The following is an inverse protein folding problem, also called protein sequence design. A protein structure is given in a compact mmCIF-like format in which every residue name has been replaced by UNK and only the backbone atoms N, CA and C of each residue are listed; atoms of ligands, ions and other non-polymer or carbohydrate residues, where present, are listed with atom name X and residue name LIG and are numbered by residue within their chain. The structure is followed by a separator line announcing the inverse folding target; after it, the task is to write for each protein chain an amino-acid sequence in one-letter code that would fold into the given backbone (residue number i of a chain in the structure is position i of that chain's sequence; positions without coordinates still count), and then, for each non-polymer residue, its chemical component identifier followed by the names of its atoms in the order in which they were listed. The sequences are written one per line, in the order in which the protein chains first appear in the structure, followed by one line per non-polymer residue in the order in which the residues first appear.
data_IF_550753593657
#
_entry.id   IF_550753593657
#
_cell.length_a   1.000
_cell.length_b   1.000
_cell.length_c   1.000
_cell.angle_alpha   90.00
_cell.angle_beta   90.00
_cell.angle_gamma   90.00
#
_symmetry.space_group_name_H-M   'P 1'
#
loop_
_entity.id
_entity.type
_entity.pdbx_description
1 polymer ?
#
# COMPACT_ATOMS: atom_id res chain seq x y z
N UNK A 1 1.01 23.59 -17.67
CA UNK A 1 1.87 23.29 -18.61
C UNK A 1 3.64 22.52 -18.84
N UNK A 2 4.40 22.57 -17.71
CA UNK A 2 5.66 21.73 -17.54
C UNK A 2 5.18 20.18 -16.60
N UNK A 3 3.68 19.89 -16.44
CA UNK A 3 3.18 18.62 -15.16
C UNK A 3 3.98 18.73 -13.63
N UNK A 4 4.61 19.88 -13.35
CA UNK A 4 4.96 20.40 -11.69
C UNK A 4 3.63 20.53 -11.21
N UNK A 5 4.03 20.05 -9.81
CA UNK A 5 3.09 19.93 -8.79
C UNK A 5 3.46 21.30 -7.52
N UNK A 6 2.69 22.42 -7.39
CA UNK A 6 2.76 23.94 -6.41
C UNK A 6 2.87 22.84 -5.17
N UNK A 7 3.77 23.33 -4.21
CA UNK A 7 3.34 23.40 -3.05
C UNK A 7 1.73 24.08 -2.19
N UNK A 8 1.26 23.03 -1.43
CA UNK A 8 -0.14 23.55 -1.28
C UNK A 8 -0.26 23.72 0.37
N UNK A 9 -0.86 24.98 0.63
CA UNK A 9 -1.06 25.21 2.09
C UNK A 9 -1.44 24.31 2.81
N UNK A 10 -1.55 23.73 4.41
CA UNK A 10 -1.89 23.09 4.68
C UNK A 10 -3.35 23.56 5.08
N UNK A 11 -4.14 24.23 5.53
CA UNK A 11 -5.64 24.47 5.20
C UNK A 11 -6.25 24.53 3.82
N UNK A 12 -5.71 24.84 2.60
CA UNK A 12 -6.33 24.63 1.48
C UNK A 12 -6.16 23.16 0.99
N UNK A 13 -4.73 22.11 1.40
CA UNK A 13 -4.76 20.99 1.36
C UNK A 13 -6.23 20.22 2.13
N UNK A 14 -6.52 20.66 3.08
CA UNK A 14 -7.48 20.14 4.34
C UNK A 14 -8.65 20.28 3.32
N UNK A 15 -8.93 21.36 3.04
CA UNK A 15 -10.54 22.23 2.47
C UNK A 15 -10.26 21.14 0.91
N UNK A 16 -9.32 20.77 -0.01
CA UNK A 16 -9.70 20.20 -1.18
C UNK A 16 -9.70 18.55 -1.13
N UNK A 17 -9.23 17.99 0.43
CA UNK A 17 -9.46 16.56 1.22
C UNK A 17 -10.77 16.52 1.57
N UNK A 18 -11.12 17.17 2.47
CA UNK A 18 -12.20 16.96 3.09
C UNK A 18 -13.82 17.33 2.88
N UNK A 19 -14.59 16.67 3.57
CA UNK A 19 -15.95 17.31 3.53
C UNK A 19 -16.20 18.81 3.80
N UNK A 20 -16.97 19.51 3.27
CA UNK A 20 -17.28 21.34 3.53
C UNK A 20 -17.70 21.26 4.70
N UNK A 21 -17.22 22.22 5.36
CA UNK A 21 -17.55 22.14 7.22
C UNK A 21 -17.38 21.02 7.97
N UNK A 22 -16.34 19.96 8.00
CA UNK A 22 -16.65 18.80 8.77
C UNK A 22 -14.97 19.11 9.16
N UNK A 23 -13.65 19.78 8.85
CA UNK A 23 -12.72 19.78 9.76
C UNK A 23 -12.72 20.72 11.21
N UNK A 24 -12.14 19.99 12.02
CA UNK A 24 -12.16 20.46 13.59
C UNK A 24 -10.64 20.04 13.64
N UNK A 25 -10.25 21.55 13.83
CA UNK A 25 -9.01 21.85 13.97
C UNK A 25 -8.29 21.56 15.56
N UNK A 26 -7.32 20.84 15.74
CA UNK A 26 -6.93 20.10 17.47
C UNK A 26 -5.86 20.72 17.58
N UNK A 27 -5.51 21.05 18.81
CA UNK A 27 -4.34 21.72 19.50
C UNK A 27 -3.83 22.60 18.67
N UNK A 28 -4.56 23.56 18.36
CA UNK A 28 -3.73 25.10 17.40
C UNK A 28 -3.32 25.83 18.60
N UNK A 29 -3.39 25.70 19.53
CA UNK A 29 -2.67 26.82 20.34
C UNK A 29 -1.43 26.05 21.66
N UNK A 30 -1.35 24.56 20.70
CA UNK A 30 0.18 23.84 21.34
C UNK A 30 1.24 25.03 21.92
N UNK A 31 1.57 25.37 22.85
CA UNK A 31 2.89 26.08 23.55
C UNK A 31 4.08 25.67 22.89
N UNK A 32 4.68 26.82 22.32
CA UNK A 32 6.24 26.73 21.59
C UNK A 32 7.27 26.26 22.65
N UNK A 33 8.37 25.70 21.85
CA UNK A 33 9.42 25.12 22.93
C UNK A 33 10.47 25.56 22.10
N UNK A 34 11.35 25.97 23.05
CA UNK A 34 12.98 25.92 22.64
C UNK A 34 13.84 25.60 23.71
N UNK A 35 13.98 23.74 23.47
CA UNK A 35 14.69 22.99 24.87
C UNK A 35 15.93 22.89 24.73
N UNK A 36 16.53 23.84 23.89
CA UNK A 36 18.00 23.88 24.01
C UNK A 36 18.39 25.62 23.83
N UNK A 37 17.62 26.44 24.33
CA UNK A 37 17.96 27.81 24.24
C UNK A 37 18.58 28.04 23.11
N UNK A 38 18.10 27.43 21.76
CA UNK A 38 19.02 27.69 21.01
C UNK A 38 18.91 29.71 20.41
N UNK A 39 20.04 30.49 19.83
CA UNK A 39 20.23 31.56 20.25
C UNK A 39 18.92 31.64 18.49
N UNK A 40 18.55 33.18 18.74
CA UNK A 40 17.38 33.42 17.48
C UNK A 40 16.38 32.26 17.30
N UNK A 41 16.01 31.57 18.02
CA UNK A 41 15.19 30.65 17.64
C UNK A 41 13.43 30.74 17.11
N UNK A 42 13.69 31.52 18.75
CA UNK A 42 12.46 32.49 19.27
C UNK A 42 11.74 33.52 18.06
N UNK A 43 12.74 34.35 17.43
CA UNK A 43 12.58 35.11 16.73
C UNK A 43 12.48 34.64 14.89
N UNK A 44 13.03 33.40 14.45
CA UNK A 44 12.77 32.41 13.68
C UNK A 44 11.60 31.88 13.56
N UNK A 45 10.62 31.44 14.81
CA UNK A 45 9.82 30.29 14.68
C UNK A 45 8.37 31.49 14.76
N UNK A 46 8.89 32.96 15.27
CA UNK A 46 7.82 34.23 15.40
C UNK A 46 7.51 34.56 13.74
N UNK A 47 8.97 34.95 13.24
CA UNK A 47 8.84 34.77 11.81
C UNK A 47 8.14 34.06 10.77
N UNK A 48 7.84 32.69 11.12
CA UNK A 48 7.34 32.19 10.53
C UNK A 48 6.24 32.17 10.89
N UNK A 49 5.16 32.13 11.46
CA UNK A 49 4.27 32.47 12.41
C UNK A 49 3.64 33.83 11.66
N UNK A 50 4.21 35.07 11.62
CA UNK A 50 3.55 35.58 10.90
C UNK A 50 4.11 35.59 9.27
N UNK A 51 4.33 35.29 8.61
CA UNK A 51 4.57 34.93 7.08
C UNK A 51 3.55 33.53 6.73
N UNK A 52 3.13 32.66 7.59
CA UNK A 52 2.52 30.99 7.28
C UNK A 52 1.00 31.42 7.68
N UNK A 53 0.74 31.94 8.54
CA UNK A 53 -0.52 32.21 9.66
C UNK A 53 -0.97 31.11 10.65
N UNK A 54 0.24 30.88 10.80
CA UNK A 54 0.27 29.23 11.12
C UNK A 54 1.23 28.78 12.88
N UNK A 55 0.46 28.62 13.90
CA UNK A 55 1.27 28.42 14.89
C UNK A 55 2.41 27.47 15.03
N UNK A 56 2.21 26.44 14.20
CA UNK A 56 3.03 24.98 13.95
C UNK A 56 3.26 24.90 12.57
N UNK A 57 4.53 23.92 11.67
CA UNK A 57 4.37 23.30 11.03
C UNK A 57 3.56 22.52 10.39
N UNK A 58 2.33 22.15 11.28
CA UNK A 58 1.42 20.91 10.88
C UNK A 58 0.05 21.46 11.42
N UNK A 59 -0.75 21.40 10.83
CA UNK A 59 -2.34 21.46 10.78
C UNK A 59 -2.71 19.91 11.47
N UNK A 60 -3.59 20.03 12.50
CA UNK A 60 -4.01 18.60 12.48
C UNK A 60 -5.68 18.59 13.34
N UNK A 61 -6.37 17.61 12.50
CA UNK A 61 -8.06 17.70 13.09
C UNK A 61 -8.71 16.36 12.67
N UNK A 62 -10.09 16.45 12.83
CA UNK A 62 -10.95 15.22 12.45
C UNK A 62 -11.32 15.84 11.45
N UNK A 63 -11.90 15.17 10.55
CA UNK A 63 -12.54 15.28 9.04
C UNK A 63 -13.78 14.52 8.29
N UNK A 64 -14.39 14.60 7.71
CA UNK A 64 -14.91 13.38 6.91
C UNK A 64 -14.11 13.63 5.77
N UNK A 65 -14.29 12.05 4.83
CA UNK A 65 -13.74 12.44 3.07
C UNK A 65 -14.66 11.67 2.54
N UNK A 66 -15.54 12.13 1.65
CA UNK A 66 -16.63 11.60 1.35
C UNK A 66 -17.32 10.82 2.13
N UNK A 67 -17.62 11.04 3.40
CA UNK A 67 -18.60 11.03 4.28
C UNK A 67 -18.09 10.15 5.14
N UNK A 68 -16.50 9.31 4.92
CA UNK A 68 -16.04 8.55 5.94
C UNK A 68 -15.18 9.51 7.46
N UNK A 69 -15.08 9.08 8.10
CA UNK A 69 -14.72 10.08 9.48
C UNK A 69 -13.22 9.76 9.49
N UNK A 70 -12.52 10.60 9.69
CA UNK A 70 -10.83 10.29 9.72
C UNK A 70 -10.20 11.04 10.70
N UNK A 71 -8.95 11.14 10.98
CA UNK A 71 -8.12 12.14 11.35
C UNK A 71 -6.88 12.49 10.34
N UNK A 72 -6.56 13.80 10.09
CA UNK A 72 -6.05 14.35 8.91
C UNK A 72 -5.16 15.53 9.36
N UNK A 73 -4.17 15.08 9.19
CA UNK A 73 -2.32 16.15 9.19
C UNK A 73 -1.72 16.39 7.93
N UNK A 74 -1.55 17.89 7.99
CA UNK A 74 -0.91 17.63 7.08
C UNK A 74 0.47 19.47 7.20
N UNK A 75 1.53 19.03 6.52
CA UNK A 75 2.41 19.66 7.16
C UNK A 75 2.45 20.72 6.51
N UNK A 76 3.15 21.91 6.72
CA UNK A 76 3.37 23.11 5.89
C UNK A 76 4.71 23.47 5.77
N UNK A 77 5.03 23.28 4.38
CA UNK A 77 6.68 23.80 4.41
C UNK A 77 6.93 25.38 4.55
N UNK A 78 6.00 26.49 4.12
CA UNK A 78 6.05 27.56 4.80
C UNK A 78 6.59 28.20 6.17
N UNK A 79 6.07 27.15 7.04
CA UNK A 79 6.58 27.59 8.53
C UNK A 79 8.47 26.01 8.43
N UNK A 80 9.28 27.16 8.42
CA UNK A 80 10.48 26.63 8.51
C UNK A 80 10.88 24.81 7.32
N UNK A 81 10.21 25.20 6.73
CA UNK A 81 10.55 23.85 5.70
C UNK A 81 9.99 22.83 6.21
N UNK A 82 8.69 22.93 7.19
CA UNK A 82 8.24 21.87 7.75
C UNK A 82 9.14 20.75 8.69
N UNK A 83 10.08 21.02 9.03
CA UNK A 83 11.18 20.17 9.78
C UNK A 83 10.18 20.05 11.08
N UNK A 84 10.30 18.75 11.54
CA UNK A 84 9.63 18.03 12.79
C UNK A 84 10.40 18.20 14.17
N UNK A 85 9.89 19.58 14.76
CA UNK A 85 10.78 20.18 16.61
C UNK A 85 9.80 19.21 17.02
N UNK A 86 9.71 19.65 18.42
CA UNK A 86 8.79 18.83 19.56
C UNK A 86 7.37 18.81 19.22
N UNK A 87 7.06 20.24 19.00
CA UNK A 87 5.62 20.52 18.71
C UNK A 87 5.16 19.86 17.93
N UNK A 88 6.12 20.09 16.49
CA UNK A 88 5.38 19.03 15.48
C UNK A 88 4.94 17.40 15.95
N UNK A 89 6.01 16.75 16.24
CA UNK A 89 5.84 15.23 17.06
C UNK A 89 5.00 14.77 18.16
N UNK A 90 5.20 16.12 18.79
CA UNK A 90 3.84 16.30 19.69
C UNK A 90 2.20 16.25 19.43
N UNK A 91 2.36 16.71 18.72
CA UNK A 91 0.86 17.17 17.77
C UNK A 91 0.29 15.90 16.64
N UNK A 92 1.52 15.12 16.28
CA UNK A 92 1.38 13.93 15.51
C UNK A 92 1.00 12.91 16.23
N UNK A 93 1.56 13.10 17.61
CA UNK A 93 1.31 11.54 18.38
C UNK A 93 0.14 12.14 19.37
N UNK A 94 -0.51 13.04 19.79
CA UNK A 94 -1.45 13.20 20.61
C UNK A 94 -2.83 12.87 19.35
N UNK A 95 -2.33 13.29 18.22
CA UNK A 95 -3.56 12.81 16.97
C UNK A 95 -3.61 11.48 16.68
N UNK A 96 -2.77 10.93 16.48
CA UNK A 96 -2.85 9.14 16.37
C UNK A 96 -3.15 8.90 17.77
N UNK A 97 -2.81 8.76 19.04
CA UNK A 97 -3.53 8.06 20.56
C UNK A 97 -4.69 8.57 20.51
N UNK A 98 -5.25 9.88 20.12
CA UNK A 98 -6.62 10.18 19.97
C UNK A 98 -7.60 9.51 18.81
N UNK A 99 -6.92 9.56 17.43
CA UNK A 99 -7.51 8.65 16.67
C UNK A 99 -7.58 6.92 17.10
N UNK A 100 -6.53 6.50 17.76
CA UNK A 100 -6.65 5.09 18.29
C UNK A 100 -7.43 5.05 19.23
N UNK A 101 -7.66 5.73 20.31
CA UNK A 101 -9.28 6.17 20.94
C UNK A 101 -10.15 6.02 20.77
N UNK A 102 -10.74 7.12 19.37
CA UNK A 102 -12.10 7.02 18.91
C UNK A 102 -11.79 5.86 17.50
N UNK A 103 -11.47 5.42 17.59
CA UNK A 103 -11.12 4.07 16.68
C UNK A 103 -11.37 5.00 14.91
N UNK A 104 -10.52 6.01 14.80
CA UNK A 104 -10.65 6.57 13.65
C UNK A 104 -9.59 6.22 12.94
N UNK A 105 -9.31 6.09 11.35
CA UNK A 105 -7.93 6.37 10.60
C UNK A 105 -7.51 7.70 10.39
N UNK A 106 -6.07 7.36 10.41
CA UNK A 106 -5.39 8.73 10.19
C UNK A 106 -4.63 9.08 9.04
N UNK A 107 -4.94 9.71 8.55
CA UNK A 107 -3.80 10.36 7.25
C UNK A 107 -3.00 11.65 7.76
N UNK A 108 -2.05 11.45 6.93
CA UNK A 108 -0.67 12.32 7.00
C UNK A 108 -0.15 12.33 6.09
N UNK A 109 -0.11 13.70 5.23
CA UNK A 109 0.63 14.11 4.12
C UNK A 109 1.80 15.06 4.76
N UNK A 110 2.60 14.42 4.67
CA UNK A 110 4.33 14.63 5.32
C UNK A 110 4.52 15.55 3.65
N UNK A 111 5.44 16.74 4.22
CA UNK A 111 6.02 17.70 3.44
C UNK A 111 6.94 17.98 4.01
N UNK A 112 8.29 17.74 4.57
CA UNK A 112 9.39 18.30 5.33
C UNK A 112 10.73 18.42 4.52
N UNK A 113 11.70 18.92 5.13
CA UNK A 113 13.14 19.22 4.82
C UNK A 113 14.06 18.31 6.55
N UNK A 114 13.04 17.34 6.96
CA UNK A 114 13.03 16.75 8.10
C UNK A 114 13.34 17.07 9.43
N UNK A 115 14.25 16.28 10.32
CA UNK A 115 14.46 17.43 12.30
C UNK A 115 14.72 18.61 12.06
N UNK A 116 14.07 19.18 12.66
CA UNK A 116 14.46 20.50 12.99
C UNK A 116 15.99 20.82 14.20
N UNK A 117 16.91 21.45 13.35
CA UNK A 117 18.15 21.20 13.79
C UNK A 117 18.23 22.31 15.17
N UNK A 118 17.54 23.16 15.04
CA UNK A 118 17.37 24.03 16.77
C UNK A 118 16.74 23.48 17.81
N UNK A 119 16.38 22.53 17.74
CA UNK A 119 15.59 21.37 18.84
C UNK A 119 16.49 20.21 19.05
N UNK A 120 17.73 20.19 18.11
CA UNK A 120 19.02 19.22 18.50
C UNK A 120 18.21 17.85 18.71
N UNK A 121 18.91 17.04 19.79
CA UNK A 121 18.26 15.88 19.95
C UNK A 121 16.91 15.37 20.43
N UNK A 122 15.89 16.37 20.74
CA UNK A 122 14.77 16.46 21.35
C UNK A 122 13.64 15.88 19.70
N UNK A 123 14.16 17.26 18.46
CA UNK A 123 13.67 16.85 17.55
C UNK A 123 13.80 15.30 16.71
N UNK A 124 14.80 14.94 17.09
CA UNK A 124 15.23 13.38 16.98
C UNK A 124 14.75 12.38 17.78
N UNK A 125 14.41 12.66 18.87
CA UNK A 125 13.54 11.88 19.66
C UNK A 125 12.07 11.80 19.18
N UNK A 126 11.57 12.87 18.78
CA UNK A 126 10.36 12.71 17.68
C UNK A 126 10.36 12.12 16.70
N UNK A 127 10.90 11.53 16.37
CA UNK A 127 10.69 9.94 15.41
C UNK A 127 11.06 8.92 15.76
N UNK A 128 10.83 8.48 17.03
CA UNK A 128 10.82 7.65 17.89
C UNK A 128 9.63 7.96 18.46
N UNK A 129 9.21 9.02 18.94
CA UNK A 129 7.83 9.01 19.56
C UNK A 129 6.40 8.78 18.67
N UNK A 130 6.34 9.34 17.55
CA UNK A 130 5.33 9.66 16.65
C UNK A 130 5.75 7.51 15.48
N UNK A 131 6.58 7.24 16.04
CA UNK A 131 6.72 5.64 15.40
C UNK A 131 5.92 5.11 16.21
N UNK A 132 6.18 5.36 17.85
CA UNK A 132 5.73 4.13 18.99
C UNK A 132 4.19 4.72 18.80
N UNK A 133 3.68 5.66 18.44
CA UNK A 133 2.07 5.97 18.85
C UNK A 133 1.31 5.21 17.51
N UNK A 134 2.18 5.38 16.36
CA UNK A 134 1.92 4.59 14.95
C UNK A 134 1.97 3.31 15.23
N UNK A 135 2.69 2.43 16.08
CA UNK A 135 2.65 0.99 16.43
C UNK A 135 1.57 1.14 16.97
N UNK A 136 1.45 1.68 18.31
CA UNK A 136 0.16 1.44 18.66
C UNK A 136 -1.31 1.41 18.29
N UNK A 137 -1.49 2.38 17.26
CA UNK A 137 -2.70 2.63 16.07
C UNK A 137 -2.70 1.38 15.35
N UNK A 138 -1.50 0.63 14.58
CA UNK A 138 -1.40 -0.18 13.95
C UNK A 138 -2.01 -1.55 15.13
N UNK A 139 -1.40 -1.76 15.51
CA UNK A 139 -2.06 -2.92 16.97
C UNK A 139 -3.62 -2.69 17.09
N UNK A 140 -3.66 -1.31 17.14
CA UNK A 140 -5.26 -1.79 17.59
C UNK A 140 -6.09 -1.46 16.15
N UNK A 141 -5.80 -2.01 15.16
CA UNK A 141 -6.03 -2.23 14.22
C UNK A 141 -6.85 -0.73 13.14
N UNK A 142 -5.90 -0.62 13.48
CA UNK A 142 -6.46 1.25 12.66
C UNK A 142 -6.05 1.91 11.47
N UNK A 143 -6.18 2.42 10.27
CA UNK A 143 -5.69 2.05 9.80
C UNK A 143 -4.62 3.53 9.21
N UNK A 144 -3.68 3.78 8.84
CA UNK A 144 -2.82 4.73 8.68
C UNK A 144 -2.17 5.17 7.40
N UNK A 145 -2.95 6.37 6.75
CA UNK A 145 -2.22 6.60 5.31
C UNK A 145 -1.33 7.57 5.08
N UNK A 146 0.02 7.41 4.80
CA UNK A 146 0.86 8.47 4.75
C UNK A 146 0.81 8.54 3.44
N UNK A 147 0.61 9.92 2.66
CA UNK A 147 0.74 10.93 1.64
C UNK A 147 1.98 11.72 1.61
N UNK A 148 2.79 10.92 0.76
CA UNK A 148 4.35 11.96 0.31
C UNK A 148 4.01 12.97 -0.47
N UNK A 149 4.39 14.13 0.01
CA UNK A 149 4.41 15.22 -0.98
C UNK A 149 6.03 16.01 -1.10
N UNK A 150 6.15 16.87 -2.34
CA UNK A 150 6.98 17.63 -2.80
C UNK A 150 7.53 19.15 -1.33
N UNK A 151 9.07 18.46 -1.06
CA UNK A 151 10.06 17.29 -0.46
C UNK A 151 9.19 16.76 0.47
N UNK A 152 9.52 14.77 0.64
CA UNK A 152 9.81 14.38 1.95
C UNK A 152 10.97 13.61 2.13
N UNK A 153 11.92 14.43 3.24
CA UNK A 153 13.36 14.17 3.23
C UNK A 153 13.88 13.72 4.85
N UNK A 154 14.79 13.26 5.31
CA UNK A 154 15.43 13.25 6.63
C UNK A 154 14.91 12.23 7.32
N UNK A 155 14.41 13.08 8.51
CA UNK A 155 14.25 12.38 10.15
C UNK A 155 12.44 11.93 9.79
N UNK A 156 12.02 12.68 8.90
CA UNK A 156 10.60 12.43 8.48
C UNK A 156 10.22 11.59 7.69
N UNK A 157 11.12 11.30 6.59
CA UNK A 157 11.20 9.93 5.90
C UNK A 157 11.19 8.99 6.71
N UNK A 158 12.69 9.11 7.40
CA UNK A 158 12.93 7.66 8.31
C UNK A 158 12.01 7.61 9.63
N UNK A 159 10.67 8.35 9.62
CA UNK A 159 10.13 7.71 10.52
C UNK A 159 8.45 8.05 10.07
N UNK A 160 7.54 8.61 10.37
CA UNK A 160 6.26 8.26 10.37
C UNK A 160 5.79 8.51 8.57
N UNK A 161 6.77 9.30 7.92
CA UNK A 161 6.01 9.56 6.36
C UNK A 161 6.16 8.26 5.86
N UNK A 162 7.20 6.84 6.14
CA UNK A 162 7.23 5.28 5.82
C UNK A 162 6.81 4.43 6.66
N UNK A 163 6.00 4.63 7.49
CA UNK A 163 5.15 3.65 8.15
C UNK A 163 3.88 3.42 7.54
N UNK A 164 3.72 4.05 7.16
CA UNK A 164 2.43 4.15 6.16
C UNK A 164 1.68 2.42 6.10
N UNK A 165 0.56 1.93 6.47
CA UNK A 165 -0.04 0.79 5.90
C UNK A 165 -0.09 0.94 4.45
N UNK A 166 -0.69 2.04 3.81
CA UNK A 166 -0.82 2.51 3.08
C UNK A 166 0.25 3.68 2.52
N UNK A 167 1.10 3.43 1.81
CA UNK A 167 2.06 4.94 1.39
C UNK A 167 1.66 5.58 0.38
N UNK A 168 1.01 6.64 -0.13
CA UNK A 168 0.69 7.33 -1.63
C UNK A 168 1.66 8.30 -1.69
N UNK A 169 2.43 8.44 -3.07
CA UNK A 169 2.80 9.72 -3.35
C UNK A 169 2.35 10.29 -4.32
N UNK A 170 2.79 11.84 -4.52
CA UNK A 170 2.02 12.67 -5.76
C UNK A 170 3.04 12.62 -6.70
N UNK A 171 2.32 12.87 -7.92
CA UNK A 171 3.49 12.49 -8.75
C UNK A 171 4.98 13.24 -8.93
N UNK A 172 5.60 12.66 -8.94
CA UNK A 172 7.06 13.88 -9.62
C UNK A 172 8.05 14.27 -7.72
N UNK A 173 6.96 13.37 -6.72
CA UNK A 173 7.59 14.27 -6.11
C UNK A 173 9.17 13.98 -5.25
N UNK A 174 9.38 14.45 -4.34
CA UNK A 174 11.14 14.26 -3.91
C UNK A 174 11.09 13.60 -2.94
N UNK A 175 10.90 12.32 -2.76
CA UNK A 175 11.17 11.53 -1.45
C UNK A 175 12.54 10.91 -1.32
N UNK A 176 12.73 11.22 0.24
CA UNK A 176 14.41 10.19 0.26
C UNK A 176 14.66 10.36 1.85
N UNK A 177 16.00 10.01 2.02
CA UNK A 177 16.41 10.45 3.55
C UNK A 177 17.51 11.22 3.42
N UNK A 178 18.93 11.62 2.45
CA UNK A 178 19.76 11.92 2.67
C UNK A 178 19.01 12.98 1.22
N UNK A 179 18.85 14.26 1.02
CA UNK A 179 18.67 15.34 0.47
C UNK A 179 19.44 15.44 -1.05
N UNK A 180 19.48 15.18 -2.55
CA UNK A 180 20.06 15.12 -3.37
C UNK A 180 21.70 15.79 -3.23
N UNK A 181 21.41 17.03 -3.05
CA UNK A 181 23.04 17.62 -2.99
C UNK A 181 23.84 16.92 -1.68
N UNK A 182 23.35 16.49 -0.55
CA UNK A 182 24.14 15.94 0.26
C UNK A 182 24.29 14.48 -0.56
N UNK A 183 24.00 13.47 -0.96
CA UNK A 183 24.50 12.45 -1.74
C UNK A 183 25.62 12.82 -2.58
N UNK A 184 25.40 13.79 -3.70
CA UNK A 184 26.43 13.81 -4.53
C UNK A 184 27.66 14.30 -4.05
N UNK A 185 27.66 15.27 -2.69
CA UNK A 185 28.50 15.87 -2.08
C UNK A 185 29.50 14.57 -1.39
N UNK A 186 28.21 13.56 -1.24
CA UNK A 186 29.44 12.65 -0.28
C UNK A 186 29.98 11.43 -1.33
N UNK A 187 29.60 11.24 -2.35
CA UNK A 187 29.70 9.98 -3.18
C UNK A 187 30.92 11.08 -4.73
N UNK A 188 30.44 11.96 -4.78
CA UNK A 188 31.57 12.87 -5.71
C UNK A 188 30.66 12.82 -7.03
N UNK A 189 29.26 12.74 -7.30
CA UNK A 189 28.71 12.01 -8.59
C UNK A 189 27.63 12.86 -8.91
N UNK A 190 27.24 13.41 -10.04
CA UNK A 190 26.09 13.82 -10.16
C UNK A 190 25.03 12.26 -9.97
N UNK A 191 23.78 12.53 -9.54
CA UNK A 191 22.73 11.43 -9.06
C UNK A 191 21.85 11.21 -10.63
N UNK A 192 21.47 9.92 -10.76
CA UNK A 192 20.70 9.98 -11.96
C UNK A 192 19.61 10.63 -12.40
N UNK A 193 19.32 10.88 -13.69
CA UNK A 193 17.88 11.53 -13.49
C UNK A 193 16.67 11.23 -13.35
N UNK A 194 15.63 11.35 -12.79
CA UNK A 194 14.59 10.60 -11.48
C UNK A 194 15.27 10.23 -10.23
N UNK A 195 15.74 9.93 -10.12
CA UNK A 195 16.44 9.47 -8.27
C UNK A 195 15.84 10.02 -7.53
N UNK A 196 15.30 9.66 -6.54
CA UNK A 196 14.41 9.70 -5.57
C UNK A 196 12.92 10.59 -5.63
N UNK A 197 12.60 9.88 -7.13
CA UNK A 197 11.07 10.78 -7.30
C UNK A 197 10.44 10.04 -6.87
N UNK A 198 9.08 9.59 -7.26
CA UNK A 198 7.70 9.35 -6.37
C UNK A 198 8.04 7.50 -7.32
N UNK A 199 7.84 8.20 -8.63
CA UNK A 199 8.01 7.37 -9.88
C UNK A 199 9.40 5.94 -9.15
N UNK A 200 10.37 6.74 -9.13
CA UNK A 200 11.80 6.02 -8.73
C UNK A 200 11.34 4.76 -7.09
N UNK A 201 10.56 5.38 -6.51
CA UNK A 201 9.89 5.05 -5.15
C UNK A 201 8.96 3.96 -5.40
N UNK A 202 8.53 4.75 -6.45
CA UNK A 202 7.24 3.06 -7.05
C UNK A 202 7.86 1.93 -7.18
N UNK A 203 9.00 1.96 -8.86
CA UNK A 203 9.57 1.29 -8.80
C UNK A 203 10.11 0.19 -8.01
N UNK A 204 10.80 0.84 -7.25
CA UNK A 204 11.85 0.29 -5.79
C UNK A 204 10.89 -0.56 -5.08
N UNK A 205 9.67 -0.10 -5.11
CA UNK A 205 8.67 -0.98 -3.78
C UNK A 205 8.16 -0.31 -2.45
N UNK A 206 8.61 0.90 -2.38
CA UNK A 206 8.54 2.01 -1.40
C UNK A 206 6.97 2.34 -1.06
N UNK A 207 6.41 2.80 -1.99
CA UNK A 207 4.72 3.06 -2.21
C UNK A 207 4.55 2.19 -2.98
N UNK A 208 2.72 2.52 -2.35
CA UNK A 208 1.89 1.80 -2.99
C UNK A 208 1.26 1.80 -4.30
N UNK A 209 1.51 3.70 -4.10
CA UNK A 209 0.97 4.43 -5.58
C UNK A 209 1.08 5.61 -5.58
N UNK A 210 1.86 6.18 -6.91
CA UNK A 210 1.38 7.43 -6.89
C UNK A 210 0.12 7.89 -7.93
N UNK A 211 -0.55 8.98 -6.74
CA UNK A 211 -1.73 9.20 -7.00
C UNK A 211 -2.34 11.13 -7.52
N UNK A 212 -2.15 11.25 -7.97
CA UNK A 212 -2.63 13.18 -8.83
C UNK A 212 -3.57 13.25 -7.77
N UNK A 213 -3.25 14.33 -7.20
CA UNK A 213 -3.91 15.47 -6.26
C UNK A 213 -5.53 15.44 -6.37
N UNK A 214 -5.88 15.85 -7.75
CA UNK A 214 -7.38 15.65 -8.08
C UNK A 214 -8.35 14.75 -8.15
N UNK A 215 -7.61 13.38 -8.15
CA UNK A 215 -8.08 11.81 -7.47
C UNK A 215 -8.09 11.89 -5.94
N UNK A 216 -7.01 12.21 -4.86
CA UNK A 216 -6.87 11.83 -3.88
C UNK A 216 -8.29 11.69 -2.81
N UNK A 217 -8.86 12.99 -2.98
CA UNK A 217 -10.03 12.80 -2.06
C UNK A 217 -11.55 11.49 -2.56
N UNK A 218 -10.82 11.32 -3.59
CA UNK A 218 -12.02 9.98 -4.11
C UNK A 218 -11.50 8.42 -3.74
N UNK A 219 -10.03 8.63 -4.00
CA UNK A 219 -9.42 6.88 -3.76
C UNK A 219 -8.98 7.16 -2.35
N UNK A 220 -8.65 8.16 -1.35
CA UNK A 220 -8.85 8.02 -0.01
C UNK A 220 -10.23 7.86 0.50
N UNK A 221 -11.04 8.35 0.01
CA UNK A 221 -12.40 8.20 0.44
C UNK A 221 -13.12 6.46 0.31
N UNK A 222 -12.67 5.91 -0.73
CA UNK A 222 -12.88 4.75 -0.92
C UNK A 222 -12.12 4.02 -0.35
N UNK A 223 -10.68 4.03 -0.12
CA UNK A 223 -9.83 3.30 0.92
C UNK A 223 -10.13 3.34 2.13
N UNK A 224 -10.94 4.48 2.71
CA UNK A 224 -11.55 4.36 4.20
C UNK A 224 -12.43 3.65 4.25
N UNK A 225 -13.71 3.90 3.46
CA UNK A 225 -15.01 2.87 3.38
C UNK A 225 -14.34 1.52 3.21
N UNK A 226 -13.52 0.91 2.74
CA UNK A 226 -13.35 -0.81 2.53
C UNK A 226 -12.47 -0.44 3.97
N UNK A 227 -12.19 0.24 4.63
CA UNK A 227 -11.28 -0.24 5.95
C UNK A 227 -12.53 -0.03 7.53
N UNK A 228 -13.55 0.57 7.03
CA UNK A 228 -14.71 0.30 7.92
C UNK A 228 -14.70 -1.12 8.37
N UNK A 229 -15.21 -0.95 10.06
CA UNK A 229 -15.76 -2.21 10.48
C UNK A 229 -17.32 -2.54 9.58
N UNK A 230 -17.37 -3.10 8.82
CA UNK A 230 -18.24 -3.31 8.58
C UNK A 230 -19.33 -4.66 9.63
N UNK A 231 -20.19 -4.19 10.04
CA UNK A 231 -21.14 -5.18 11.06
C UNK A 231 -21.47 -6.02 9.85
N UNK A 232 -20.45 -7.12 9.93
CA UNK A 232 -20.97 -8.44 9.01
C UNK A 232 -22.22 -9.43 9.45
N UNK A 233 -23.39 -8.67 10.01
CA UNK A 233 -24.74 -8.68 9.58
C UNK A 233 -24.97 -8.82 7.98
N UNK A 234 -23.99 -10.37 7.20
CA UNK A 234 -24.54 -10.85 6.05
C UNK A 234 -26.03 -10.56 6.65
N UNK A 235 -26.79 -10.15 5.83
CA UNK A 235 -28.37 -10.36 5.59
C UNK A 235 -28.42 -11.80 4.97
N UNK A 236 -28.25 -12.77 5.67
CA UNK A 236 -28.50 -14.28 5.23
C UNK A 236 -29.40 -14.83 4.36
N UNK A 237 -30.40 -13.84 4.27
CA UNK A 237 -31.70 -13.64 3.18
C UNK A 237 -31.55 -13.10 1.70
N UNK A 238 -30.16 -12.42 1.70
CA UNK A 238 -29.87 -12.09 -0.03
C UNK A 238 -28.93 -13.09 -0.57
N UNK A 239 -28.24 -13.99 0.02
CA UNK A 239 -27.65 -15.18 -0.49
C UNK A 239 -28.93 -15.73 -1.10
N UNK A 240 -30.30 -16.15 -0.72
CA UNK A 240 -30.92 -17.27 -1.22
C UNK A 240 -31.69 -17.52 -2.22
N UNK A 241 -31.72 -16.13 -3.11
CA UNK A 241 -32.30 -16.09 -4.22
C UNK A 241 -32.33 -16.18 -5.35
N UNK A 242 -30.76 -16.05 -5.89
CA UNK A 242 -30.57 -15.97 -7.50
C UNK A 242 -28.87 -17.18 -7.48
N UNK A 243 -28.60 -17.90 -6.63
CA UNK A 243 -27.22 -18.74 -6.74
C UNK A 243 -27.52 -19.91 -6.55
N UNK A 244 -28.76 -20.52 -6.89
CA UNK A 244 -29.49 -21.72 -7.48
C UNK A 244 -29.24 -21.51 -9.07
N UNK A 245 -28.19 -21.65 -9.60
CA UNK A 245 -27.37 -21.50 -10.75
C UNK A 245 -27.44 -23.20 -11.20
N UNK A 246 -28.19 -24.03 -11.67
CA UNK A 246 -28.45 -25.47 -11.99
C UNK A 246 -26.98 -26.29 -12.35
N UNK A 247 -26.36 -26.03 -11.55
CA UNK A 247 -24.83 -27.13 -11.67
C UNK A 247 -24.94 -28.42 -12.44
N UNK A 248 -26.35 -28.76 -12.02
CA UNK A 248 -26.86 -30.33 -12.63
C UNK A 248 -27.16 -30.14 -14.02
N UNK A 249 -27.69 -28.88 -14.68
CA UNK A 249 -28.38 -28.63 -16.25
C UNK A 249 -26.71 -28.40 -16.79
N UNK A 250 -25.60 -27.77 -16.01
CA UNK A 250 -24.29 -27.47 -17.04
C UNK A 250 -23.30 -28.59 -17.12
N UNK A 251 -23.52 -29.71 -16.44
CA UNK A 251 -22.90 -30.60 -16.20
C UNK A 251 -23.63 -32.08 -17.50
N UNK A 252 -24.73 -31.56 -17.89
CA UNK A 252 -25.48 -32.45 -18.94
C UNK A 252 -25.26 -32.55 -20.18
N UNK A 253 -24.72 -30.80 -20.50
CA UNK A 253 -23.94 -30.76 -21.77
C UNK A 253 -22.63 -30.53 -22.35
N UNK A 254 -22.01 -32.07 -21.95
CA UNK A 254 -20.76 -31.84 -22.35
C UNK A 254 -20.75 -33.11 -23.41
N UNK A 255 -20.25 -32.36 -24.72
CA UNK A 255 -20.03 -34.18 -25.70
C UNK A 255 -18.99 -34.75 -24.41
N UNK A 256 -18.79 -35.51 -24.57
CA UNK A 256 -17.42 -36.75 -24.04
C UNK A 256 -16.26 -36.99 -25.15
N UNK A 257 -15.84 -35.32 -25.53
CA UNK A 257 -14.31 -35.37 -25.76
C UNK A 257 -13.34 -35.98 -24.51
N UNK A 258 -12.67 -37.07 -24.62
CA UNK A 258 -12.24 -37.38 -23.34
C UNK A 258 -10.65 -36.47 -24.17
N UNK A 259 -10.14 -35.48 -23.25
CA UNK A 259 -9.35 -34.59 -22.98
C UNK A 259 -8.01 -35.62 -22.61
N UNK A 260 -7.25 -35.50 -23.10
CA UNK A 260 -5.97 -35.92 -22.78
C UNK A 260 -5.07 -35.09 -21.25
N UNK A 261 -4.37 -35.62 -20.77
CA UNK A 261 -3.52 -34.94 -19.60
C UNK A 261 -3.00 -33.65 -20.42
N UNK A 262 -2.52 -33.77 -21.78
CA UNK A 262 -1.73 -33.10 -22.53
C UNK A 262 -2.54 -31.75 -22.87
N UNK A 263 -3.67 -32.17 -23.39
CA UNK A 263 -4.78 -31.30 -24.02
C UNK A 263 -5.44 -30.69 -22.70
N UNK A 264 -5.52 -30.66 -21.65
CA UNK A 264 -5.61 -29.71 -20.56
C UNK A 264 -4.17 -28.57 -19.87
N UNK A 265 -2.98 -29.69 -20.06
CA UNK A 265 -1.99 -28.89 -20.03
C UNK A 265 -1.74 -27.59 -21.24
N UNK A 266 -1.68 -27.91 -22.27
CA UNK A 266 -2.17 -27.04 -23.64
C UNK A 266 -3.04 -25.55 -22.88
N UNK A 267 -4.11 -25.99 -22.75
CA UNK A 267 -5.47 -25.18 -22.60
C UNK A 267 -4.92 -24.39 -21.12
N UNK A 268 -4.14 -25.00 -20.25
CA UNK A 268 -4.15 -24.03 -19.02
C UNK A 268 -2.68 -23.07 -19.67
N UNK A 269 -2.27 -23.13 -20.83
CA UNK A 269 -1.16 -22.38 -21.15
C UNK A 269 -1.14 -21.60 -22.50
N UNK A 270 -2.97 -21.55 -22.59
CA UNK A 270 -3.66 -20.37 -23.67
C UNK A 270 -3.37 -19.35 -23.74
N UNK A 271 -2.65 -18.23 -24.29
CA UNK A 271 -2.87 -16.87 -24.71
C UNK A 271 -4.04 -16.26 -24.43
N UNK A 272 -4.88 -16.51 -24.92
CA UNK A 272 -6.12 -16.15 -24.84
C UNK A 272 -6.90 -16.52 -23.64
N UNK A 273 -6.75 -17.42 -22.79
CA UNK A 273 -7.81 -17.27 -21.48
C UNK A 273 -7.69 -16.50 -20.83
N UNK A 274 -8.68 -16.29 -19.99
CA UNK A 274 -8.32 -14.92 -18.53
C UNK A 274 -7.41 -15.15 -17.98
N UNK A 275 -6.79 -13.87 -17.36
CA UNK A 275 -5.86 -13.64 -16.45
C UNK A 275 -5.98 -13.41 -15.16
N UNK A 276 -5.36 -13.47 -13.92
CA UNK A 276 -5.69 -12.69 -12.76
C UNK A 276 -6.42 -11.42 -12.85
N UNK A 277 -5.89 -10.58 -13.37
CA UNK A 277 -6.44 -9.07 -13.61
C UNK A 277 -8.05 -9.37 -14.35
N UNK A 278 -7.90 -10.00 -15.41
CA UNK A 278 -9.13 -10.32 -16.28
C UNK A 278 -10.77 -10.83 -14.78
N UNK A 279 -10.17 -11.98 -14.26
CA UNK A 279 -10.86 -12.52 -13.12
C UNK A 279 -11.02 -11.22 -12.11
N UNK A 280 -10.02 -10.37 -11.54
CA UNK A 280 -10.12 -9.36 -10.80
C UNK A 280 -11.32 -8.10 -11.08
N UNK A 281 -10.91 -7.67 -12.85
CA UNK A 281 -12.36 -6.92 -13.36
C UNK A 281 -13.61 -7.38 -13.27
N UNK A 282 -13.75 -8.64 -13.42
CA UNK A 282 -14.51 -9.65 -13.90
C UNK A 282 -15.81 -9.52 -12.68
N UNK A 283 -14.87 -10.13 -11.32
CA UNK A 283 -15.88 -10.41 -10.02
C UNK A 283 -15.70 -9.75 -8.91
N UNK A 284 -14.58 -8.57 -9.01
CA UNK A 284 -14.82 -7.60 -7.95
C UNK A 284 -15.01 -6.23 -7.64
N UNK A 285 -15.39 -5.56 -7.25
CA UNK A 285 -16.07 -3.76 -7.51
C UNK A 285 -14.86 -2.67 -7.09
N UNK A 286 -14.35 -2.08 -7.47
CA UNK A 286 -13.56 -1.25 -6.74
C UNK A 286 -12.26 -1.65 -6.58
N UNK A 287 -11.59 -2.14 -7.58
CA UNK A 287 -10.07 -2.42 -7.22
C UNK A 287 -9.00 -1.72 -7.44
N UNK A 288 -8.47 -1.68 -5.92
CA UNK A 288 -7.46 -0.81 -6.00
C UNK A 288 -5.97 -1.36 -6.11
N UNK A 289 -5.23 -1.80 -6.92
CA UNK A 289 -3.97 -1.71 -6.55
C UNK A 289 -2.67 -1.24 -5.57
N UNK A 290 -2.44 -2.15 -5.18
CA UNK A 290 -1.11 -1.62 -4.32
C UNK A 290 0.21 -2.56 -4.87
N UNK A 291 1.36 -1.51 -4.77
CA UNK A 291 2.23 -1.81 -5.18
C UNK A 291 3.73 -1.85 -4.39
N UNK A 292 4.97 -2.65 -4.61
CA UNK A 292 5.80 -2.85 -3.88
C UNK A 292 5.91 -3.68 -2.69
N UNK A 293 7.36 -4.58 -2.58
CA UNK A 293 7.25 -5.36 -1.30
C UNK A 293 8.17 -4.95 0.30
N UNK A 294 7.98 -3.20 0.05
CA UNK A 294 8.48 -2.24 1.13
C UNK A 294 10.16 -2.36 1.14
N UNK A 295 11.34 -3.31 0.35
CA UNK A 295 12.11 -4.08 0.96
C UNK A 295 13.11 -3.46 -0.22
N UNK A 296 13.03 -4.00 -1.77
CA UNK A 296 13.62 -3.34 -2.62
C UNK A 296 13.06 -3.50 -3.92
N UNK A 297 11.88 -4.11 -4.12
CA UNK A 297 11.52 -4.02 -5.81
C UNK A 297 10.04 -4.38 -5.83
N UNK A 298 8.99 -3.54 -6.97
CA UNK A 298 7.95 -4.00 -6.99
C UNK A 298 7.85 -5.24 -8.31
N UNK A 299 6.93 -6.40 -8.02
CA UNK A 299 7.26 -7.27 -9.61
C UNK A 299 5.72 -7.48 -9.79
N UNK A 300 5.63 -7.12 -11.28
CA UNK A 300 4.92 -7.23 -12.17
C UNK A 300 3.98 -8.92 -12.22
N UNK A 301 4.98 -9.66 -11.70
CA UNK A 301 4.13 -10.62 -11.67
C UNK A 301 3.29 -11.41 -10.68
N UNK A 302 3.41 -10.30 -9.71
CA UNK A 302 2.33 -10.36 -8.76
C UNK A 302 1.53 -9.30 -8.87
N UNK A 303 0.07 -8.89 -9.21
CA UNK A 303 -0.90 -7.95 -8.82
C UNK A 303 -1.38 -8.48 -7.47
N UNK A 304 -2.15 -6.93 -6.99
CA UNK A 304 -2.53 -7.43 -5.37
C UNK A 304 -2.96 -5.96 -4.58
N UNK A 305 -4.49 -6.03 -4.24
CA UNK A 305 -5.12 -5.29 -3.51
C UNK A 305 -6.01 -5.16 -2.69
N UNK A 306 -6.58 -4.14 -2.13
CA UNK A 306 -7.93 -4.24 -1.81
C UNK A 306 -9.37 -3.96 -2.97
N UNK A 307 -10.33 -4.99 -2.85
CA UNK A 307 -11.57 -4.83 -3.42
C UNK A 307 -12.91 -5.02 -2.47
N UNK A 308 -13.77 -4.64 -3.66
CA UNK A 308 -15.58 -5.07 -2.84
C UNK A 308 -15.56 -6.08 -3.52
N UNK A 309 -15.96 -7.20 -3.29
CA UNK A 309 -16.90 -8.63 -3.30
C UNK A 309 -18.47 -8.63 -2.47
N UNK A 310 -19.71 -8.37 -3.03
CA UNK A 310 -20.29 -8.22 -2.95
C UNK A 310 -20.87 -6.83 -1.31
N UNK A 311 -20.44 -5.93 -1.74
CA UNK A 311 -20.38 -5.08 -0.61
C UNK A 311 -19.38 -5.58 0.84
N UNK A 312 -18.72 -6.86 0.29
CA UNK A 312 -17.50 -7.10 1.97
C UNK A 312 -16.26 -6.64 1.00
N UNK A 313 -15.19 -5.86 1.55
CA UNK A 313 -13.91 -5.32 1.42
C UNK A 313 -13.37 -6.89 1.15
N UNK A 314 -12.27 -7.08 0.57
CA UNK A 314 -11.53 -7.90 0.22
C UNK A 314 -10.17 -7.66 -0.16
N UNK A 315 -9.33 -8.63 0.47
CA UNK A 315 -7.79 -8.69 -0.50
C UNK A 315 -7.92 -9.68 -1.28
N UNK A 316 -6.93 -9.01 -2.54
CA UNK A 316 -6.95 -10.13 -3.78
C UNK A 316 -5.61 -9.66 -4.02
N UNK A 317 -5.35 -11.14 -4.08
CA UNK A 317 -3.42 -11.38 -4.74
C UNK A 317 -3.69 -12.43 -6.00
N UNK A 318 -3.33 -11.90 -7.37
CA UNK A 318 -2.87 -13.16 -8.22
C UNK A 318 -1.65 -12.98 -9.17
N UNK A 319 -1.06 -13.94 -9.01
CA UNK A 319 0.23 -14.18 -10.11
C UNK A 319 -0.18 -13.93 -11.72
N UNK A 320 0.52 -12.78 -12.05
CA UNK A 320 -0.47 -12.47 -13.55
C UNK A 320 0.39 -12.85 -14.80
N UNK A 321 0.06 -13.31 -15.38
CA UNK A 321 0.74 -13.18 -17.01
C UNK A 321 0.02 -12.34 -17.90
N UNK A 322 1.38 -12.21 -18.89
CA UNK A 322 0.69 -11.24 -20.22
C UNK A 322 0.00 -11.89 -20.66
N UNK A 323 -0.76 -10.92 -21.94
CA UNK A 323 -1.32 -11.11 -23.23
C UNK A 323 -0.49 -11.53 -24.22
N UNK A 324 0.56 -10.63 -24.14
CA UNK A 324 1.22 -10.43 -25.32
C UNK A 324 2.93 -10.33 -25.24
N UNK A 325 3.93 -10.95 -25.76
CA UNK A 325 5.56 -10.87 -25.55
C UNK A 325 5.81 -10.08 -24.90
N UNK A 326 5.63 -8.90 -25.09
CA UNK A 326 5.90 -7.55 -24.38
C UNK A 326 5.33 -7.51 -22.83
N UNK A 327 4.12 -8.27 -22.44
CA UNK A 327 3.54 -7.81 -21.15
C UNK A 327 3.90 -9.24 -20.77
N UNK A 328 4.26 -10.42 -21.04
CA UNK A 328 4.55 -11.58 -20.25
C UNK A 328 6.02 -11.02 -20.24
N UNK A 329 6.93 -10.35 -20.97
CA UNK A 329 8.11 -9.47 -20.75
C UNK A 329 8.30 -9.06 -19.01
N UNK A 330 7.64 -8.28 -19.20
CA UNK A 330 7.40 -6.79 -18.15
C UNK A 330 6.98 -8.01 -16.99
N UNK A 331 5.89 -8.66 -16.97
CA UNK A 331 5.65 -9.87 -16.15
C UNK A 331 6.54 -10.90 -15.52
N UNK A 332 7.74 -11.03 -16.07
CA UNK A 332 8.65 -12.00 -16.18
C UNK A 332 7.71 -13.64 -16.63
N UNK A 333 6.73 -13.62 -17.41
CA UNK A 333 6.33 -14.88 -17.90
C UNK A 333 5.16 -15.40 -16.57
N UNK A 334 5.08 -14.63 -15.74
CA UNK A 334 4.25 -15.22 -14.56
C UNK A 334 4.46 -15.68 -13.64
N UNK A 335 6.27 -15.37 -13.49
CA UNK A 335 7.03 -16.17 -12.53
C UNK A 335 7.40 -15.00 -11.60
N UNK A 336 7.11 -14.94 -10.40
CA UNK A 336 7.30 -14.26 -9.38
C UNK A 336 8.74 -14.34 -8.89
N UNK A 337 9.67 -12.90 -8.79
CA UNK A 337 10.74 -12.65 -7.97
C UNK A 337 10.59 -12.81 -6.53
N UNK A 338 11.50 -12.95 -5.43
CA UNK A 338 11.37 -12.81 -3.68
C UNK A 338 10.34 -11.40 -3.96
N UNK A 339 10.66 -10.51 -4.52
CA UNK A 339 9.65 -9.42 -4.15
C UNK A 339 8.31 -9.35 -4.28
N UNK A 340 7.91 -10.18 -5.32
CA UNK A 340 6.82 -10.83 -5.66
C UNK A 340 5.89 -11.20 -4.34
N UNK A 341 6.58 -12.27 -3.81
CA UNK A 341 6.16 -13.19 -3.05
C UNK A 341 6.11 -12.45 -1.55
N UNK A 342 7.10 -11.40 -1.24
CA UNK A 342 7.02 -10.76 -0.23
C UNK A 342 6.42 -9.42 -0.18
N UNK A 343 5.74 -8.96 -1.59
CA UNK A 343 4.79 -7.99 -1.33
C UNK A 343 3.16 -9.20 -1.23
N UNK A 344 3.15 -10.37 -1.97
CA UNK A 344 1.71 -11.30 -1.30
C UNK A 344 1.91 -11.59 0.01
N UNK A 345 2.85 -11.34 0.72
CA UNK A 345 2.73 -11.57 2.20
C UNK A 345 2.82 -10.54 2.85
N UNK A 346 3.25 -9.26 2.44
CA UNK A 346 3.12 -7.90 3.06
C UNK A 346 1.18 -7.88 2.93
N UNK A 347 0.64 -7.85 1.32
CA UNK A 347 -0.81 -7.60 1.58
C UNK A 347 -1.64 -8.84 2.27
N UNK A 348 -1.08 -9.82 2.44
CA UNK A 348 -1.55 -11.08 3.20
C UNK A 348 -1.95 -10.63 5.04
N UNK A 349 -0.53 -9.72 5.23
CA UNK A 349 -0.55 -9.55 6.60
C UNK A 349 -1.65 -8.28 6.84
N UNK A 350 -1.59 -7.19 5.71
CA UNK A 350 -2.12 -6.08 6.02
C UNK A 350 -4.30 -6.62 5.94
N UNK A 351 -3.99 -7.68 5.14
CA UNK A 351 -5.24 -8.32 5.52
C UNK A 351 -5.82 -8.81 6.53
N UNK A 352 -4.95 -9.58 7.31
CA UNK A 352 -5.38 -9.87 8.52
C UNK A 352 -5.50 -8.87 9.88
N UNK A 353 -4.49 -7.99 9.67
CA UNK A 353 -4.82 -6.51 10.39
C UNK A 353 -5.70 -5.86 10.65
N UNK A 354 -6.28 -5.98 9.34
CA UNK A 354 -7.99 -5.29 9.23
C UNK A 354 -8.84 -6.05 9.20
N UNK A 355 -8.64 -7.40 9.27
CA UNK A 355 -9.86 -8.51 8.76
C UNK A 355 -10.72 -8.71 7.80
N UNK A 356 -9.67 -8.65 6.59
CA UNK A 356 -10.11 -8.85 5.74
C UNK A 356 -10.09 -9.89 5.13
N UNK A 357 -10.85 -10.84 4.13
CA UNK A 357 -10.30 -12.12 3.53
C UNK A 357 -9.56 -11.80 2.87
N UNK A 358 -9.12 -12.83 2.16
CA UNK A 358 -7.79 -13.46 0.97
C UNK A 358 -8.46 -14.19 0.18
N UNK A 359 -8.43 -13.60 -1.20
CA UNK A 359 -8.38 -14.12 -2.37
C UNK A 359 -7.42 -14.08 -3.35
N UNK A 360 -6.54 -15.11 -3.45
CA UNK A 360 -5.62 -15.57 -4.17
C UNK A 360 -5.74 -16.46 -5.66
N UNK A 361 -5.05 -15.80 -6.69
CA UNK A 361 -5.25 -16.45 -8.17
C UNK A 361 -3.90 -16.86 -8.11
N UNK A 362 -3.90 -18.19 -8.26
CA UNK A 362 -2.43 -18.77 -9.04
C UNK A 362 -2.48 -19.25 -10.45
N UNK A 363 -1.97 -18.55 -11.23
CA UNK A 363 -1.64 -18.70 -12.18
C UNK A 363 0.39 -18.19 -12.98
N UNK A 364 0.86 -19.72 -12.43
CA UNK A 364 2.33 -19.60 -12.52
C UNK A 364 3.09 -21.03 -13.01
N UNK A 365 3.83 -20.74 -13.67
CA UNK A 365 4.74 -22.03 -14.77
C UNK A 365 5.58 -22.28 -13.26
N UNK A 366 6.02 -21.79 -12.37
CA UNK A 366 7.44 -21.66 -11.03
C UNK A 366 7.55 -20.41 -10.77
N UNK A 367 8.07 -20.56 -10.02
CA UNK A 367 9.34 -19.24 -8.55
C UNK A 367 10.27 -18.58 -10.48
N UNK A 368 10.62 -17.83 -10.03
CA UNK A 368 11.59 -17.29 -10.87
C UNK A 368 12.84 -17.79 -10.48
N UNK A 369 13.80 -18.37 -11.40
CA UNK A 369 15.16 -19.01 -11.21
C UNK A 369 16.49 -18.49 -11.69
N UNK A 370 16.41 -17.49 -11.89
CA UNK A 370 17.38 -16.44 -12.05
C UNK A 370 17.91 -15.91 -10.74
N UNK A 371 19.73 -15.79 -11.62
CA UNK A 371 20.74 -15.11 -10.81
C UNK A 371 19.89 -14.56 -9.19
N UNK A 372 19.67 -13.33 -9.73
CA UNK A 372 19.04 -12.22 -8.99
C UNK A 372 17.88 -13.01 -8.33
N UNK A 373 17.19 -13.69 -9.13
CA UNK A 373 16.06 -14.70 -7.47
C UNK A 373 16.87 -15.11 -6.32
N UNK A 374 17.93 -16.01 -6.99
CA UNK A 374 19.18 -16.94 -5.80
C UNK A 374 19.58 -15.72 -4.70
N UNK A 375 20.49 -14.51 -5.73
CA UNK A 375 21.02 -13.46 -4.85
C UNK A 375 20.07 -12.78 -3.54
N UNK A 376 18.67 -12.79 -4.23
CA UNK A 376 17.76 -12.00 -2.95
C UNK A 376 16.77 -12.57 -2.34
N UNK A 377 16.80 -14.61 -2.37
CA UNK A 377 16.67 -15.35 -1.55
C UNK A 377 15.11 -15.66 -1.90
N UNK A 378 15.37 -16.27 -3.03
CA UNK A 378 13.91 -17.05 -3.56
C UNK A 378 12.96 -17.82 -2.65
N UNK A 379 14.24 -18.66 -2.12
CA UNK A 379 13.81 -20.05 -1.21
C UNK A 379 13.35 -19.44 -0.06
N UNK A 380 14.25 -18.25 0.51
CA UNK A 380 13.57 -17.99 1.68
C UNK A 380 12.10 -17.59 1.79
N UNK A 381 12.10 -16.52 0.73
CA UNK A 381 10.75 -15.70 0.21
C UNK A 381 9.47 -16.96 0.16
N UNK A 382 9.39 -17.93 -0.19
CA UNK A 382 9.10 -19.18 -0.81
C UNK A 382 8.06 -19.81 0.62
N UNK A 383 9.64 -19.73 1.42
CA UNK A 383 9.04 -20.41 2.79
C UNK A 383 8.42 -19.89 3.84
N UNK A 384 9.13 -18.34 3.97
CA UNK A 384 8.12 -17.85 4.85
C UNK A 384 6.71 -17.10 4.13
N UNK A 385 6.43 -16.99 3.05
CA UNK A 385 4.72 -17.13 2.79
C UNK A 385 3.97 -18.69 2.85
N UNK A 386 4.61 -19.39 3.17
CA UNK A 386 4.53 -21.03 3.50
C UNK A 386 4.16 -21.11 4.75
N UNK A 387 4.68 -20.36 5.47
CA UNK A 387 4.92 -20.62 7.40
C UNK A 387 3.80 -19.44 7.44
N UNK A 388 3.80 -18.35 7.20
CA UNK A 388 2.91 -17.10 7.79
C UNK A 388 1.89 -17.49 7.05
N UNK A 389 1.07 -18.34 6.10
CA UNK A 389 0.30 -18.60 5.64
C UNK A 389 -0.85 -19.68 6.50
N UNK A 390 0.21 -20.29 7.12
CA UNK A 390 -0.13 -21.57 7.51
C UNK A 390 -1.23 -20.80 8.87
N UNK A 391 -0.78 -19.41 9.30
CA UNK A 391 -1.06 -18.80 10.52
C UNK A 391 -2.29 -18.06 10.86
N UNK A 392 -2.81 -17.05 9.31
CA UNK A 392 -3.64 -16.03 9.07
C UNK A 392 -4.36 -16.75 10.04
N UNK A 393 -5.15 -15.38 10.17
CA UNK A 393 -6.22 -15.77 11.40
C UNK A 393 -7.55 -15.19 10.16
N UNK A 394 -7.61 -14.56 9.27
CA UNK A 394 -8.74 -14.27 8.24
C UNK A 394 -9.19 -15.49 7.65
N UNK A 395 -10.06 -15.69 7.13
CA UNK A 395 -10.53 -16.51 5.50
C UNK A 395 -9.30 -16.32 4.41
N UNK A 396 -8.68 -17.38 4.27
CA UNK A 396 -7.82 -17.55 2.40
C UNK A 396 -8.45 -18.82 1.48
N UNK A 397 -8.98 -18.43 0.29
CA UNK A 397 -9.39 -19.02 -0.66
C UNK A 397 -7.98 -18.88 -1.83
N UNK A 398 -7.76 -19.86 -2.28
CA UNK A 398 -6.73 -20.13 -3.48
C UNK A 398 -7.84 -20.79 -4.54
N UNK A 399 -7.29 -20.10 -5.93
CA UNK A 399 -7.82 -20.15 -6.80
C UNK A 399 -6.72 -20.57 -7.88
N UNK A 400 -6.77 -21.74 -8.62
CA UNK A 400 -5.76 -22.24 -9.14
C UNK A 400 -6.45 -21.69 -10.97
N UNK A 401 -5.82 -20.80 -11.53
CA UNK A 401 -7.13 -20.40 -13.08
C UNK A 401 -6.35 -20.76 -14.06
N UNK A 402 -5.15 -21.71 -13.72
CA UNK A 402 -4.57 -21.75 -15.07
C UNK A 402 -3.04 -22.85 -14.75
N UNK A 403 -1.62 -22.65 -15.07
CA UNK A 403 -0.90 -23.26 -14.07
C UNK A 403 -0.65 -23.08 -12.86
N UNK A 404 -0.40 -23.97 -12.25
CA UNK A 404 -0.21 -24.11 -10.54
C UNK A 404 1.53 -24.88 -10.71
N UNK A 405 2.87 -24.24 -10.89
CA UNK A 405 3.21 -25.00 -11.07
C UNK A 405 4.63 -24.97 -9.65
N UNK A 406 4.87 -26.27 -8.81
CA UNK A 406 5.49 -26.55 -8.01
C UNK A 406 5.60 -25.76 -6.83
N UNK A 407 6.76 -25.16 -5.84
CA UNK A 407 6.34 -24.42 -4.62
C UNK A 407 5.95 -22.86 -4.57
N UNK A 408 6.64 -21.95 -6.29
CA UNK A 408 6.11 -21.00 -6.58
C UNK A 408 4.84 -20.70 -6.85
N UNK A 409 3.72 -21.43 -7.18
CA UNK A 409 2.20 -21.91 -6.90
C UNK A 409 1.46 -22.17 -5.44
N UNK A 410 2.59 -22.58 -4.55
CA UNK A 410 2.40 -23.38 -3.30
C UNK A 410 2.61 -22.04 -2.50
N UNK A 411 3.48 -21.43 -2.76
CA UNK A 411 3.63 -19.92 -1.65
C UNK A 411 2.40 -19.19 -1.68
N UNK A 412 1.23 -19.27 -2.58
CA UNK A 412 -0.31 -18.78 -2.87
C UNK A 412 -0.94 -19.43 -2.57
N UNK A 413 -1.13 -20.51 -2.06
CA UNK A 413 -2.10 -21.82 -2.22
C UNK A 413 -1.84 -22.33 -0.86
N UNK A 414 -1.44 -22.18 0.01
CA UNK A 414 -1.93 -22.08 1.39
C UNK A 414 -2.76 -21.66 2.06
N UNK A 415 -4.23 -21.96 1.94
CA UNK A 415 -5.52 -21.73 2.10
C UNK A 415 -6.46 -22.60 2.96
N UNK A 416 -7.62 -22.06 3.87
CA UNK A 416 -8.81 -22.98 4.04
C UNK A 416 -9.70 -23.58 3.35
N UNK A 417 -9.79 -23.25 1.41
CA UNK A 417 -9.78 -23.90 0.70
C UNK A 417 -8.96 -23.55 -0.88
N UNK A 418 -8.97 -24.09 -1.52
CA UNK A 418 -8.57 -24.44 -2.44
C UNK A 418 -9.24 -24.89 -3.54
N UNK A 419 -9.54 -23.97 -4.66
CA UNK A 419 -10.14 -24.28 -5.56
C UNK A 419 -9.19 -24.72 -7.04
N UNK A 420 -9.93 -25.27 -7.79
CA UNK A 420 -9.07 -25.51 -8.83
C UNK A 420 -9.91 -25.08 -10.07
N UNK A 421 -9.49 -24.26 -11.50
CA UNK A 421 -10.66 -24.24 -12.43
C UNK A 421 -10.70 -25.82 -13.96
N UNK A 422 -11.73 -26.10 -14.24
CA UNK A 422 -11.61 -27.38 -14.93
C UNK A 422 -10.13 -27.77 -15.60
N UNK A 423 -9.91 -26.42 -16.53
CA UNK A 423 -8.67 -26.62 -17.60
C UNK A 423 -7.39 -26.22 -16.63
N UNK A 424 -7.64 -25.83 -15.24
CA UNK A 424 -6.27 -25.42 -14.74
C UNK A 424 -5.53 -26.99 -14.55
N UNK A 425 -4.07 -26.74 -14.67
CA UNK A 425 -3.15 -27.90 -13.73
C UNK A 425 -2.34 -27.50 -12.51
N UNK A 426 -1.91 -28.58 -11.88
CA UNK A 426 -1.12 -28.42 -10.29
C UNK A 426 0.17 -29.32 -10.23
N UNK A 427 1.04 -29.07 -10.19
CA UNK A 427 2.75 -29.74 -10.78
C UNK A 427 3.38 -29.21 -10.17
N UNK A 428 4.51 -30.71 -9.70
CA UNK A 428 5.94 -30.71 -8.97
C UNK A 428 6.93 -29.93 -9.88
N UNK A 429 6.39 -30.37 -10.87
CA UNK A 429 7.70 -30.07 -12.23
C UNK A 429 7.03 -29.67 -13.82
N UNK A 430 7.76 -28.86 -14.54
CA UNK A 430 7.02 -28.53 -15.51
C UNK A 430 6.65 -29.81 -16.10
N UNK A 431 5.14 -29.82 -17.08
CA UNK A 431 4.96 -31.47 -17.64
C UNK A 431 5.76 -31.62 -18.38
N UNK A 432 6.58 -31.22 -18.96
CA UNK A 432 7.88 -31.51 -20.13
C UNK A 432 9.05 -32.32 -19.23
N UNK A 433 9.47 -31.79 -18.08
CA UNK A 433 10.03 -32.54 -17.02
C UNK A 433 9.81 -33.84 -16.33
N UNK A 434 8.87 -34.69 -17.20
CA UNK A 434 8.13 -35.60 -16.68
C UNK A 434 8.60 -36.48 -18.32
#
# INVERSE_FOLDING_TARGET
KCGGYFRVHAYRRIEMLTDVGTFEEWNKEMPFSNPLDFPNYEKKVEAAREKSGLNEAIVIGKAKIDGNPAVVGVCDARFIMSSMGHVVGEKITEAVERATKEKLPVILFACSGGARMQEGIVSLMQMAKTSAALKRHHEAGQLFISVLTDPTTGGVTASFAMLGDIIIAEPGALIGFAGPRVIEQTIGQKLPEGFQRAEFLLEHGFVDMILPRKDQKHVIGQILYMHRKHDMAVEKDAVKADTAVNVSEARQKKENTEKSAWDTVLLSRKADRPTALDYINAVFDEFIEFHGDRCFKDDGAIVGGIAMFHGMPVTVIGQQKGKNTKDNIRRNFGMPSPDGYRKALRLMKQAETFGRPIICFVDTPGAFCGLEAEERGQGEAIAKNLFEMSSLKVPVLSIVIGEGGSGGALAMAVANEVWMMENAIYSILSPEGF
#
